data_IF_253002996701
#
_entry.id   IF_253002996701
#
_cell.length_a   1.000
_cell.length_b   1.000
_cell.length_c   1.000
_cell.angle_alpha   90.00
_cell.angle_beta   90.00
_cell.angle_gamma   90.00
#
_symmetry.space_group_name_H-M   'P 1'
#
loop_
_entity.id
_entity.type
_entity.pdbx_description
1 polymer ?
#
# COMPACT_ATOMS: atom_id res chain seq x y z
N UNK A 1 -10.18 -24.90 -6.55
CA UNK A 1 -8.91 -24.32 -7.09
C UNK A 1 -8.73 -25.35 -8.46
N UNK A 2 -9.00 -24.71 -9.56
CA UNK A 2 -8.32 -25.35 -10.51
C UNK A 2 -6.93 -25.40 -10.32
N UNK A 3 -5.98 -26.03 -11.99
CA UNK A 3 -4.98 -26.18 -11.64
C UNK A 3 -4.16 -25.65 -11.92
N UNK A 4 -4.51 -24.20 -12.82
CA UNK A 4 -3.42 -22.95 -12.89
C UNK A 4 -3.93 -22.08 -12.30
N UNK A 5 -5.22 -21.83 -10.93
CA UNK A 5 -5.05 -20.90 -9.96
C UNK A 5 -3.62 -22.11 -8.91
N UNK A 6 -4.04 -23.06 -8.40
CA UNK A 6 -3.01 -23.96 -8.13
C UNK A 6 -1.80 -23.67 -8.84
N UNK A 7 -1.05 -23.24 -9.40
CA UNK A 7 0.33 -23.05 -10.12
C UNK A 7 0.40 -21.65 -9.70
N UNK A 8 -0.38 -20.79 -9.46
CA UNK A 8 -0.76 -19.61 -9.11
C UNK A 8 -0.03 -19.15 -7.96
N UNK A 9 -0.77 -20.13 -7.20
CA UNK A 9 -0.93 -20.14 -5.50
C UNK A 9 0.38 -20.06 -4.85
N UNK A 10 1.09 -21.25 -5.84
CA UNK A 10 2.69 -21.88 -5.60
C UNK A 10 3.27 -20.86 -5.47
N UNK A 11 3.49 -19.64 -6.87
CA UNK A 11 4.42 -18.69 -7.49
C UNK A 11 4.01 -17.73 -6.47
N UNK A 12 2.87 -17.29 -5.91
CA UNK A 12 2.65 -16.37 -4.66
C UNK A 12 3.23 -16.72 -3.72
N UNK A 13 2.68 -17.93 -3.42
CA UNK A 13 3.80 -18.32 -1.68
C UNK A 13 5.21 -18.20 -1.66
N UNK A 14 5.39 -18.74 -3.29
CA UNK A 14 7.42 -18.33 -2.80
C UNK A 14 7.27 -16.99 -2.81
N UNK A 15 6.78 -16.30 -3.68
CA UNK A 15 7.47 -14.55 -3.92
C UNK A 15 7.23 -13.84 -2.33
N UNK A 16 5.82 -14.50 -1.53
CA UNK A 16 5.53 -13.81 -0.49
C UNK A 16 6.73 -14.60 1.02
N UNK A 17 7.01 -15.86 0.45
CA UNK A 17 8.20 -16.25 1.61
C UNK A 17 9.61 -15.31 1.69
N UNK A 18 9.63 -14.25 0.84
CA UNK A 18 10.67 -13.08 0.98
C UNK A 18 10.88 -12.33 1.52
N UNK A 19 9.90 -12.47 2.43
CA UNK A 19 9.55 -11.18 3.08
C UNK A 19 9.11 -11.51 4.73
N UNK A 20 9.38 -12.76 4.76
CA UNK A 20 9.51 -13.36 5.88
C UNK A 20 10.80 -12.74 7.30
N UNK A 21 10.08 -12.04 7.90
CA UNK A 21 10.94 -11.43 8.78
C UNK A 21 11.58 -10.68 8.31
N UNK A 22 11.21 -9.90 7.08
CA UNK A 22 11.52 -9.11 6.61
C UNK A 22 11.23 -7.46 7.19
N UNK A 23 11.82 -6.55 6.06
CA UNK A 23 11.08 -5.12 6.39
C UNK A 23 9.89 -4.23 5.41
N UNK A 24 8.62 -3.60 5.52
CA UNK A 24 8.03 -2.74 4.73
C UNK A 24 8.25 -1.39 5.22
N UNK A 25 9.23 -0.61 4.48
CA UNK A 25 9.17 1.01 5.02
C UNK A 25 8.25 1.87 4.01
N UNK A 26 7.60 2.20 4.58
CA UNK A 26 6.47 3.82 3.95
C UNK A 26 7.63 4.91 3.89
N UNK A 27 7.24 5.30 2.78
CA UNK A 27 8.10 6.55 1.99
C UNK A 27 6.78 7.22 1.86
N UNK A 28 7.74 9.04 1.48
CA UNK A 28 7.02 9.79 0.62
C UNK A 28 8.02 9.83 -0.32
N UNK A 29 7.62 10.68 -1.30
CA UNK A 29 8.02 11.27 -2.21
C UNK A 29 7.59 10.25 -4.26
N UNK A 30 8.29 10.24 -4.77
CA UNK A 30 8.30 9.86 -6.32
C UNK A 30 8.67 8.07 -5.94
N UNK A 31 7.55 6.91 -6.57
CA UNK A 31 7.87 6.02 -6.10
C UNK A 31 8.84 5.91 -7.71
N UNK A 32 10.17 4.88 -7.16
CA UNK A 32 10.58 4.44 -8.40
C UNK A 32 10.45 3.95 -9.34
N UNK A 33 10.53 3.73 -10.55
CA UNK A 33 9.91 2.56 -12.07
C UNK A 33 10.46 1.24 -11.46
N UNK A 34 11.34 1.07 -10.83
CA UNK A 34 12.03 -0.07 -10.19
C UNK A 34 12.66 -0.63 -8.86
N UNK A 35 11.67 -1.38 -8.00
CA UNK A 35 12.73 -1.67 -6.86
C UNK A 35 14.13 -1.86 -6.70
N UNK A 36 14.63 -2.12 -7.14
CA UNK A 36 16.12 -1.83 -7.60
C UNK A 36 16.79 -0.42 -7.63
N UNK A 37 15.99 0.83 -8.06
CA UNK A 37 16.24 1.97 -8.30
C UNK A 37 16.81 2.22 -7.05
N UNK A 38 18.22 2.63 -6.83
CA UNK A 38 18.27 4.10 -5.54
C UNK A 38 17.41 4.87 -5.19
N UNK A 39 16.80 5.00 -3.91
CA UNK A 39 15.69 6.09 -3.12
C UNK A 39 16.81 7.43 -3.40
N UNK A 40 16.05 8.23 -3.71
CA UNK A 40 16.91 9.80 -4.16
C UNK A 40 15.74 11.03 -3.35
N UNK A 41 15.39 11.30 -2.43
CA UNK A 41 14.68 12.99 -2.38
C UNK A 41 13.72 11.95 -1.49
N UNK A 42 13.53 10.75 -1.47
CA UNK A 42 12.53 10.38 -0.77
C UNK A 42 12.77 10.15 1.01
N UNK A 43 11.76 10.40 1.73
CA UNK A 43 11.63 10.45 3.30
C UNK A 43 10.95 9.18 3.88
N UNK A 44 11.62 8.57 4.34
CA UNK A 44 11.26 7.24 5.26
C UNK A 44 10.58 7.79 6.31
N UNK A 45 9.06 7.52 6.43
CA UNK A 45 7.89 7.66 7.29
C UNK A 45 8.16 6.81 8.09
N UNK A 46 7.79 5.35 8.13
CA UNK A 46 7.56 4.40 9.37
C UNK A 46 8.55 3.29 8.85
N UNK A 47 8.72 2.45 9.38
CA UNK A 47 9.21 0.78 9.45
C UNK A 47 8.36 -0.19 10.06
N UNK A 48 7.46 -0.93 9.02
CA UNK A 48 7.37 -2.26 9.39
C UNK A 48 7.97 -3.22 9.57
N UNK A 49 8.02 -4.61 10.50
CA UNK A 49 8.65 -5.48 10.59
C UNK A 49 7.49 -6.57 10.14
N UNK A 50 7.89 -7.78 9.37
CA UNK A 50 6.90 -8.77 9.20
C UNK A 50 6.91 -9.92 10.40
N UNK A 51 5.82 -10.52 10.10
CA UNK A 51 6.20 -11.87 10.83
C UNK A 51 7.54 -12.80 11.08
N UNK A 52 7.75 -13.65 11.45
CA UNK A 52 8.31 -14.75 11.20
C UNK A 52 8.01 -15.62 9.65
N UNK A 53 6.66 -15.51 9.95
CA UNK A 53 5.50 -16.15 8.85
C UNK A 53 4.80 -15.33 8.05
N UNK A 54 4.97 -14.32 7.57
CA UNK A 54 4.57 -13.11 6.94
C UNK A 54 3.07 -13.65 6.66
N UNK A 55 2.98 -14.28 5.50
CA UNK A 55 1.91 -14.20 4.90
C UNK A 55 1.27 -16.01 4.72
N UNK A 56 0.08 -15.91 5.16
CA UNK A 56 -0.59 -17.28 5.17
C UNK A 56 -0.71 -17.76 3.45
N UNK A 57 -1.28 -18.85 3.51
CA UNK A 57 -1.49 -19.68 2.17
C UNK A 57 -2.44 -18.79 1.09
N UNK A 58 -2.42 -18.34 -0.57
CA UNK A 58 -3.35 -18.08 -1.19
C UNK A 58 -4.54 -18.41 -0.91
N UNK A 59 -5.49 -17.48 -1.00
CA UNK A 59 -6.62 -17.39 -1.12
C UNK A 59 -7.39 -17.07 -2.99
N UNK A 60 -8.40 -17.79 -3.18
CA UNK A 60 -8.60 -17.46 -4.94
C UNK A 60 -9.56 -16.40 -4.23
N UNK A 61 -9.43 -15.05 -5.00
CA UNK A 61 -10.69 -13.79 -4.73
C UNK A 61 -10.58 -13.35 -5.89
N UNK A 62 -11.43 -13.87 -7.06
CA UNK A 62 -11.72 -13.34 -8.27
C UNK A 62 -11.21 -11.60 -8.88
N UNK A 63 -10.79 -11.57 -9.68
CA UNK A 63 -9.98 -12.78 -10.15
C UNK A 63 -8.50 -13.14 -10.30
N UNK A 64 -8.33 -12.86 -8.88
CA UNK A 64 -6.57 -13.12 -8.43
C UNK A 64 -6.80 -14.08 -7.20
N UNK A 65 -5.17 -14.70 -7.15
CA UNK A 65 -4.67 -15.31 -6.28
C UNK A 65 -4.14 -14.43 -4.94
N UNK A 66 -5.01 -14.30 -3.89
CA UNK A 66 -4.67 -13.39 -2.68
C UNK A 66 -4.22 -13.81 -1.89
N UNK A 67 -3.36 -13.07 -0.97
CA UNK A 67 -2.80 -13.41 0.47
C UNK A 67 -2.52 -11.83 1.21
N UNK A 68 -2.62 -11.87 2.62
CA UNK A 68 -2.05 -10.30 3.69
C UNK A 68 -1.23 -10.89 4.35
N UNK A 69 -0.65 -10.04 4.27
CA UNK A 69 0.64 -9.78 5.46
C UNK A 69 0.18 -9.71 6.82
N UNK A 70 0.91 -10.04 7.63
CA UNK A 70 1.08 -10.06 8.67
C UNK A 70 2.16 -9.43 9.55
N UNK A 71 1.97 -8.60 10.40
CA UNK A 71 2.99 -7.61 11.00
C UNK A 71 3.50 -8.35 12.15
N UNK A 72 4.75 -7.87 12.91
CA UNK A 72 5.22 -7.85 14.21
C UNK A 72 4.60 -7.21 15.27
N UNK A 73 3.64 -7.34 16.09
CA UNK A 73 2.79 -6.45 17.15
C UNK A 73 3.85 -5.56 17.33
N UNK A 74 3.54 -4.38 17.44
CA UNK A 74 4.25 -2.81 17.67
C UNK A 74 5.17 -3.03 17.16
N UNK A 75 5.78 -3.36 15.66
CA UNK A 75 6.96 -2.89 15.04
C UNK A 75 7.39 -1.63 14.28
N UNK A 76 5.80 -1.08 14.18
CA UNK A 76 5.39 -0.11 13.04
C UNK A 76 6.19 1.04 14.02
N UNK A 77 7.55 1.61 13.89
CA UNK A 77 7.76 2.55 14.10
C UNK A 77 8.24 4.04 13.25
N UNK A 78 7.29 5.04 13.56
CA UNK A 78 7.39 5.79 13.02
C UNK A 78 8.88 7.40 13.31
N UNK A 79 9.21 7.55 12.32
CA UNK A 79 10.02 8.24 12.24
C UNK A 79 10.29 9.45 11.63
N UNK A 80 9.36 10.05 10.91
CA UNK A 80 9.14 11.29 10.78
C UNK A 80 7.59 11.15 10.32
N UNK A 81 6.71 12.61 10.02
CA UNK A 81 5.49 12.72 9.65
C UNK A 81 5.10 13.02 8.41
N UNK A 82 4.10 12.83 7.66
CA UNK A 82 4.05 12.88 6.37
C UNK A 82 3.41 12.28 5.73
N UNK A 83 2.01 12.31 4.24
CA UNK A 83 1.58 11.36 3.23
C UNK A 83 2.47 10.37 2.97
N UNK A 84 2.03 9.43 3.40
CA UNK A 84 2.72 7.89 2.53
C UNK A 84 2.37 7.88 1.09
N UNK A 85 3.18 7.76 -0.49
CA UNK A 85 2.95 7.86 -1.05
C UNK A 85 3.27 6.47 -1.63
N UNK A 86 3.80 5.56 -1.20
CA UNK A 86 4.35 4.24 -1.37
C UNK A 86 5.01 3.42 -0.70
N UNK A 87 5.18 1.90 -0.29
CA UNK A 87 6.22 1.65 0.83
C UNK A 87 7.19 0.46 -0.33
N UNK A 88 7.94 0.32 -0.02
CA UNK A 88 9.32 -0.74 -0.31
C UNK A 88 9.46 -1.51 0.41
N UNK A 89 9.17 -2.79 0.02
CA UNK A 89 9.50 -4.23 0.98
C UNK A 89 10.97 -5.07 0.86
N UNK A 90 11.32 -4.92 1.72
CA UNK A 90 12.75 -5.93 2.18
C UNK A 90 12.74 -6.98 2.58
N UNK A 91 13.73 -8.20 2.55
CA UNK A 91 13.92 -9.34 2.81
C UNK A 91 14.73 -8.87 4.33
N UNK A 92 14.66 -10.26 5.01
CA UNK A 92 15.49 -10.44 6.21
C UNK A 92 17.20 -9.65 6.51
N UNK A 93 17.50 -9.54 5.12
CA UNK A 93 18.72 -9.62 5.19
C UNK A 93 19.03 -8.01 5.37
N UNK A 94 17.62 -6.67 5.66
CA UNK A 94 17.54 -5.44 5.70
C UNK A 94 18.61 -4.38 4.50
N UNK A 95 18.47 -5.53 3.44
CA UNK A 95 19.48 -4.56 2.11
C UNK A 95 18.52 -4.80 1.01
N UNK A 96 18.36 -5.91 0.59
CA UNK A 96 17.88 -6.41 -0.32
C UNK A 96 16.33 -6.11 -0.53
N UNK A 97 15.64 -5.22 -1.42
CA UNK A 97 14.37 -4.77 -2.27
C UNK A 97 13.94 -6.21 -3.35
N UNK A 98 12.69 -6.04 -2.81
CA UNK A 98 11.80 -7.05 -3.60
C UNK A 98 10.71 -6.65 -4.43
N UNK A 99 10.24 -5.32 -3.49
CA UNK A 99 9.32 -5.03 -4.14
C UNK A 99 8.81 -2.94 -3.81
N UNK A 100 8.26 -2.67 -4.48
CA UNK A 100 7.58 -1.52 -4.41
C UNK A 100 6.54 -1.69 -4.58
N UNK A 101 5.57 -0.73 -3.40
CA UNK A 101 4.27 -1.26 -3.60
C UNK A 101 3.08 0.24 -3.33
N UNK A 102 2.05 0.05 -4.15
CA UNK A 102 1.19 1.25 -4.41
C UNK A 102 0.49 1.21 -2.66
N UNK A 103 0.42 2.79 -2.13
CA UNK A 103 -0.12 2.73 -0.76
C UNK A 103 -1.01 3.56 -0.65
N UNK A 104 -2.36 3.24 -0.27
CA UNK A 104 -3.62 4.07 -0.05
C UNK A 104 -4.04 3.83 1.30
N UNK A 105 -4.84 5.11 1.63
CA UNK A 105 -5.36 5.06 2.75
C UNK A 105 -7.12 5.28 2.84
N UNK A 106 -7.99 5.20 4.06
CA UNK A 106 -9.60 5.41 3.83
C UNK A 106 -9.32 7.14 3.68
N UNK A 107 -10.54 7.54 2.54
CA UNK A 107 -10.98 8.55 2.42
C UNK A 107 -10.79 9.30 3.95
N UNK A 108 -10.68 10.40 4.29
CA UNK A 108 -10.90 11.21 5.49
C UNK A 108 -11.28 12.54 4.70
N UNK A 109 -12.06 13.29 5.36
CA UNK A 109 -12.87 14.60 5.19
C UNK A 109 -11.54 15.45 5.50
N UNK A 110 -11.80 16.85 4.71
CA UNK A 110 -10.90 17.74 5.09
C UNK A 110 -9.34 17.50 5.46
N UNK A 111 -8.50 16.61 4.40
CA UNK A 111 -7.64 15.99 5.22
C UNK A 111 -6.99 16.56 3.72
N UNK A 112 -5.57 16.86 4.27
CA UNK A 112 -4.25 17.74 3.48
C UNK A 112 -3.82 15.83 2.37
N UNK A 113 -3.58 16.07 1.60
CA UNK A 113 -3.07 14.97 0.97
C UNK A 113 -1.83 15.38 -0.19
N UNK A 114 -1.54 14.73 -1.12
CA UNK A 114 -0.29 14.52 -2.25
C UNK A 114 -0.27 13.89 -3.27
N UNK A 115 0.20 14.75 -4.03
CA UNK A 115 -0.12 14.09 -5.75
C UNK A 115 0.47 12.80 -5.77
N UNK A 116 -0.20 11.91 -6.65
CA UNK A 116 0.09 10.52 -6.32
C UNK A 116 0.13 9.45 -5.15
N UNK A 117 -1.25 9.98 -4.14
CA UNK A 117 -1.90 9.29 -2.55
C UNK A 117 -2.53 8.62 -3.14
N UNK A 118 -2.56 7.29 -2.83
CA UNK A 118 -4.14 6.48 -3.32
C UNK A 118 -5.52 6.69 -2.21
N UNK A 119 -6.67 7.14 -2.32
CA UNK A 119 -7.43 6.51 -1.30
C UNK A 119 -9.04 5.55 -1.91
N UNK A 120 -9.44 5.11 -0.51
CA UNK A 120 -10.35 4.12 -0.67
C UNK A 120 -11.86 4.58 -0.52
N UNK A 121 -12.72 5.34 -1.30
CA UNK A 121 -13.91 5.36 -0.69
C UNK A 121 -15.30 4.78 -1.17
N UNK A 122 -16.39 4.72 -0.55
CA UNK A 122 -17.81 3.88 -0.94
C UNK A 122 -16.86 2.62 -1.99
N UNK A 123 -16.04 2.02 -1.76
CA UNK A 123 -15.57 0.78 -2.06
C UNK A 123 -14.87 0.72 -3.39
N UNK A 124 -14.64 2.37 -3.93
CA UNK A 124 -13.63 2.95 -4.94
C UNK A 124 -12.67 3.80 -4.96
N UNK A 125 -11.56 2.50 -5.54
CA UNK A 125 -9.96 3.36 -5.49
C UNK A 125 -9.90 4.66 -6.03
N UNK A 126 -9.32 5.97 -5.95
CA UNK A 126 -9.16 7.24 -6.33
C UNK A 126 -7.33 7.63 -6.45
N UNK A 127 -6.55 8.26 -7.30
CA UNK A 127 -5.63 8.60 -7.04
C UNK A 127 -5.64 10.25 -7.06
N UNK A 128 -4.72 10.84 -6.44
CA UNK A 128 -4.65 12.19 -6.38
C UNK A 128 -3.57 12.81 -7.44
N UNK A 129 -4.42 13.34 -8.25
CA UNK A 129 -3.70 13.98 -9.63
C UNK A 129 -3.39 15.48 -9.77
N UNK A 130 -3.90 15.96 -8.32
CA UNK A 130 -3.19 17.74 -7.97
C UNK A 130 -3.72 17.72 -5.88
N UNK A 131 -2.42 17.95 -5.71
CA UNK A 131 -1.85 18.09 -4.21
C UNK A 131 -3.39 18.61 -3.51
N UNK A 132 -3.75 19.21 -2.80
CA UNK A 132 -4.58 19.46 -1.61
C UNK A 132 -4.80 19.51 -0.31
N UNK A 133 -6.45 19.50 0.25
CA UNK A 133 -7.57 18.75 1.14
C UNK A 133 -8.35 18.75 0.52
N UNK A 134 -8.87 17.01 0.52
CA UNK A 134 -10.44 16.75 0.55
C UNK A 134 -10.91 17.40 0.89
N UNK A 135 -12.34 17.33 0.53
CA UNK A 135 -13.58 18.16 0.94
C UNK A 135 -14.44 17.63 2.59
N UNK A 136 -15.26 18.26 2.47
CA UNK A 136 -16.23 17.62 3.84
C UNK A 136 -16.97 16.39 3.33
N UNK A 137 -17.12 16.23 2.09
CA UNK A 137 -18.25 15.13 1.27
C UNK A 137 -17.28 14.08 0.84
N UNK A 138 -17.87 12.84 0.86
CA UNK A 138 -16.96 11.62 0.36
C UNK A 138 -16.69 11.86 -1.38
N UNK A 139 -15.89 11.54 -1.81
CA UNK A 139 -15.51 11.40 -3.35
C UNK A 139 -16.20 9.82 -3.75
N UNK A 140 -17.08 10.31 -5.13
CA UNK A 140 -18.19 9.77 -5.47
C UNK A 140 -17.88 9.15 -7.24
N UNK A 141 -17.51 10.23 -7.64
CA UNK A 141 -17.36 10.55 -9.45
C UNK A 141 -16.47 9.13 -9.70
N UNK A 142 -17.26 8.84 -10.95
CA UNK A 142 -15.99 7.67 -11.86
C UNK A 142 -15.14 8.39 -12.86
N UNK A 143 -14.85 9.36 -13.16
CA UNK A 143 -13.66 10.63 -13.88
C UNK A 143 -12.68 10.82 -12.70
N UNK A 144 -12.46 12.10 -13.11
CA UNK A 144 -11.14 13.20 -11.98
C UNK A 144 -12.15 14.27 -12.39
N UNK A 145 -12.50 14.77 -11.27
CA UNK A 145 -12.82 15.92 -10.24
C UNK A 145 -12.14 16.51 -9.13
N UNK A 146 -12.80 17.71 -8.69
CA UNK A 146 -12.09 18.31 -8.08
C UNK A 146 -12.75 17.85 -6.73
N UNK A 147 -12.16 17.92 -5.42
CA UNK A 147 -12.77 17.47 -4.17
C UNK A 147 -12.07 18.35 -2.87
N UNK A 148 -12.45 19.17 -2.61
CA UNK A 148 -12.15 20.58 -1.83
C UNK A 148 -11.03 21.09 -2.58
N UNK A 149 -9.88 21.48 -2.38
CA UNK A 149 -8.54 22.01 -3.48
C UNK A 149 -7.86 20.60 -4.20
N UNK A 150 -8.41 19.28 -3.64
CA UNK A 150 -7.35 18.27 -4.15
C UNK A 150 -8.45 18.05 -5.43
N UNK A 151 -7.54 17.42 -6.64
CA UNK A 151 -7.81 16.62 -8.02
C UNK A 151 -7.99 15.24 -7.28
N UNK A 152 -8.67 14.31 -7.91
CA UNK A 152 -8.89 13.08 -7.93
C UNK A 152 -9.34 12.50 -9.30
N UNK A 153 -8.61 11.23 -9.85
CA UNK A 153 -8.64 10.20 -10.93
C UNK A 153 -9.05 9.27 -10.07
N UNK A 154 -10.26 8.59 -10.52
CA UNK A 154 -10.97 7.30 -10.45
C UNK A 154 -10.00 6.26 -11.23
N UNK A 155 -9.99 5.25 -10.27
CA UNK A 155 -9.14 4.00 -10.79
C UNK A 155 -9.59 2.78 -10.97
N UNK A 156 -10.59 2.53 -10.22
CA UNK A 156 -11.40 1.62 -10.27
C UNK A 156 -12.59 1.21 -9.37
N UNK A 157 -13.41 0.27 -9.28
CA UNK A 157 -13.94 -0.53 -8.11
C UNK A 157 -13.10 -1.37 -7.11
N UNK A 158 -13.56 -1.45 -6.01
CA UNK A 158 -12.44 -2.02 -4.61
C UNK A 158 -11.18 -1.58 -4.59
N UNK A 159 -10.60 -2.09 -3.73
CA UNK A 159 -9.16 -1.88 -3.46
C UNK A 159 -8.17 -2.22 -4.69
N UNK A 160 -7.31 -1.12 -5.35
CA UNK A 160 -6.61 -1.59 -6.50
C UNK A 160 -4.97 -1.29 -5.88
N UNK A 161 -5.21 -0.64 -4.23
CA UNK A 161 -3.44 -0.72 -4.21
C UNK A 161 -3.26 -1.96 -3.15
N UNK A 162 -1.77 -1.63 -2.87
CA UNK A 162 -0.95 -2.77 -2.18
C UNK A 162 -0.98 -3.09 -0.84
N UNK A 163 -0.97 -2.02 -0.45
CA UNK A 163 -0.79 -1.71 1.04
C UNK A 163 -2.11 -0.46 1.90
N UNK A 164 -3.05 -0.82 2.19
CA UNK A 164 -3.95 0.17 2.97
C UNK A 164 -3.78 0.65 4.26
N UNK A 165 -2.84 2.09 4.33
CA UNK A 165 -3.34 2.36 6.09
C UNK A 165 -4.17 2.98 6.29
N UNK A 166 -4.47 2.91 7.97
CA UNK A 166 -5.20 3.42 8.58
C UNK A 166 -5.16 4.90 8.31
N UNK A 167 -4.33 5.85 8.93
CA UNK A 167 -3.93 7.12 8.59
C UNK A 167 -3.50 7.28 7.39
N UNK A 168 -4.22 8.68 6.52
CA UNK A 168 -2.99 8.91 5.22
C UNK A 168 -2.19 9.34 5.69
N UNK A 169 -1.80 10.33 7.11
CA UNK A 169 -0.32 11.18 7.38
C UNK A 169 0.21 10.42 8.68
N UNK A 170 1.15 9.68 8.37
CA UNK A 170 1.59 9.16 9.65
C UNK A 170 2.29 9.97 10.33
N UNK A 171 2.11 10.31 11.62
CA UNK A 171 2.48 11.28 12.65
C UNK A 171 3.45 10.51 13.85
N UNK A 172 4.40 11.00 14.18
CA UNK A 172 5.39 10.56 15.50
C UNK A 172 4.00 10.41 16.84
N UNK A 173 4.81 9.00 17.22
CA UNK A 173 4.17 8.77 18.53
C UNK A 173 2.70 8.21 18.17
N UNK A 174 2.27 8.42 16.91
CA UNK A 174 0.98 7.71 16.83
C UNK A 174 0.93 6.40 16.22
N UNK A 175 0.06 5.53 16.66
CA UNK A 175 0.02 3.37 16.18
C UNK A 175 0.16 3.64 14.79
N UNK A 176 0.36 3.11 14.26
CA UNK A 176 0.13 2.85 12.58
C UNK A 176 -0.03 1.74 12.57
N UNK A 177 -1.27 1.35 11.35
CA UNK A 177 -2.16 0.22 11.57
C UNK A 177 -2.01 -0.15 10.01
N UNK A 178 -1.30 -1.11 9.17
CA UNK A 178 -1.34 -1.47 7.87
C UNK A 178 -1.82 -2.82 7.60
N UNK A 179 -2.32 -2.66 6.24
CA UNK A 179 -3.03 -4.08 5.80
C UNK A 179 -2.04 -3.89 4.26
N UNK A 180 -1.50 -5.09 3.67
CA UNK A 180 -1.10 -5.70 2.87
C UNK A 180 -1.30 -6.48 2.05
N UNK A 181 -1.71 -6.31 0.85
CA UNK A 181 -2.53 -7.54 0.19
C UNK A 181 -1.40 -7.63 -0.61
N UNK A 182 -0.90 -9.01 -1.21
CA UNK A 182 -0.44 -9.28 -2.46
C UNK A 182 -1.30 -10.31 -3.35
N UNK A 183 -1.61 -9.86 -4.61
CA UNK A 183 -2.39 -10.43 -5.45
C UNK A 183 -1.46 -10.86 -6.84
N UNK A 184 -2.19 -11.52 -7.38
CA UNK A 184 -1.83 -12.33 -9.32
C UNK A 184 -2.59 -12.72 -9.40
N UNK A 185 -2.75 -12.52 -10.89
CA UNK A 185 -3.96 -12.64 -11.32
C UNK A 185 -3.92 -14.77 -11.80
N UNK A 186 -4.83 -14.68 -11.51
CA UNK A 186 -5.53 -16.20 -11.57
C UNK A 186 -5.90 -16.93 -12.98
N UNK A 187 -4.34 -16.97 -14.03
CA UNK A 187 -4.86 -17.06 -15.38
C UNK A 187 -5.90 -18.53 -15.33
#
# INVERSE_FOLDING_TARGET
>A
MNPSQAGVGVALSAYCALYNSGSLVLLSGAMPVTPETALSGNTTLCTGVYSATAYGAPAFSAPNMVTTASFTAGSYNPVAGGSCTFARGYKSDGTSVEGDFTVGSAWIASQAVVLGQYCLSGGNTYKCTTAGTSSGTTPSGTTTFTDGTAVWTYQGAGQLFDALISNPIIQLGVPVSLTQTMKMPAV
#
